data_IF_248990876246
#
_entry.id   IF_248990876246
#
_cell.length_a   1.000
_cell.length_b   1.000
_cell.length_c   1.000
_cell.angle_alpha   90.00
_cell.angle_beta   90.00
_cell.angle_gamma   90.00
#
_symmetry.space_group_name_H-M   'P 1'
#
loop_
_entity.id
_entity.type
_entity.pdbx_description
1 polymer ?
#
# COMPACT_ATOMS: atom_id res chain seq x y z
N UNK A 1 -6.36 -7.84 3.94
CA UNK A 1 -5.86 -7.16 2.79
C UNK A 1 -4.22 -6.95 2.41
N UNK A 2 -3.71 -6.94 1.30
CA UNK A 2 -2.41 -7.21 1.60
C UNK A 2 -2.03 -6.15 0.20
N UNK A 3 -1.23 -5.16 0.10
CA UNK A 3 -0.36 -4.33 -0.37
C UNK A 3 1.03 -4.69 -0.93
N UNK A 4 1.67 -4.71 -2.22
CA UNK A 4 2.86 -4.76 -2.10
C UNK A 4 3.50 -3.56 -3.36
N UNK A 5 4.15 -2.90 -2.86
CA UNK A 5 4.77 -1.99 -3.81
C UNK A 5 6.20 -3.02 -4.21
N UNK A 6 6.09 -2.87 -5.85
CA UNK A 6 7.78 -3.10 -6.41
C UNK A 6 6.88 -2.95 -7.60
N UNK A 7 7.73 -4.07 -8.87
CA UNK A 7 7.67 -4.40 -9.79
C UNK A 7 6.03 -4.37 -10.31
N UNK A 8 4.82 -5.41 -9.72
CA UNK A 8 3.77 -5.33 -10.00
C UNK A 8 2.70 -4.68 -9.01
N UNK A 9 2.37 -5.14 -8.41
CA UNK A 9 1.51 -4.34 -7.51
C UNK A 9 0.64 -2.94 -7.66
N UNK A 10 0.46 -2.13 -7.19
CA UNK A 10 -0.41 -1.00 -7.44
C UNK A 10 0.12 -0.49 -8.81
N UNK A 11 1.40 -0.59 -9.49
CA UNK A 11 1.82 0.11 -10.37
C UNK A 11 1.43 -0.36 -11.50
N UNK A 12 0.58 -1.53 -11.57
CA UNK A 12 0.00 -1.83 -12.95
C UNK A 12 -1.37 -1.08 -12.49
N UNK A 13 -1.90 -0.96 -11.30
CA UNK A 13 -3.24 0.04 -11.34
C UNK A 13 -3.12 1.49 -11.59
N UNK A 14 -2.30 2.47 -10.74
CA UNK A 14 -2.20 3.17 -11.09
C UNK A 14 -1.39 3.88 -12.49
N UNK A 15 -0.77 2.60 -13.35
CA UNK A 15 -0.61 3.34 -14.47
C UNK A 15 1.14 3.29 -14.61
N UNK A 16 1.50 4.39 -15.61
CA UNK A 16 3.02 4.32 -15.91
C UNK A 16 3.11 5.40 -14.96
N UNK A 17 2.26 6.29 -14.22
CA UNK A 17 3.26 7.51 -13.15
C UNK A 17 3.07 7.04 -12.07
N UNK A 18 3.81 6.49 -11.74
CA UNK A 18 3.79 5.65 -9.81
C UNK A 18 4.00 7.18 -9.46
N UNK A 19 3.49 7.93 -8.76
CA UNK A 19 3.79 9.36 -8.13
C UNK A 19 3.35 9.29 -6.64
N UNK A 20 3.61 9.82 -5.83
CA UNK A 20 3.33 10.25 -4.31
C UNK A 20 1.26 10.24 -4.26
N UNK A 21 1.32 11.35 -5.04
CA UNK A 21 -0.13 11.85 -5.18
C UNK A 21 -0.85 11.00 -5.26
N UNK A 22 -0.95 9.53 -6.67
CA UNK A 22 -1.75 8.94 -6.91
C UNK A 22 -1.81 7.32 -5.85
N UNK A 23 -0.04 7.21 -5.47
CA UNK A 23 -0.38 6.51 -4.21
C UNK A 23 -1.26 6.36 -3.12
N UNK A 24 -1.42 8.04 -2.81
CA UNK A 24 -2.37 8.26 -1.60
C UNK A 24 -3.47 8.48 -2.42
N UNK A 25 -3.50 8.49 -3.33
CA UNK A 25 -5.38 8.55 -3.94
C UNK A 25 -6.18 6.71 -3.91
N UNK A 26 -5.01 5.86 -4.51
CA UNK A 26 -5.68 4.85 -4.48
C UNK A 26 -5.64 4.32 -2.99
N UNK A 27 -4.53 4.52 -2.09
CA UNK A 27 -5.00 4.21 -0.81
C UNK A 27 -6.10 4.94 0.03
N UNK A 28 -6.57 6.12 -0.63
CA UNK A 28 -7.70 6.44 0.12
C UNK A 28 -9.01 5.40 -0.41
N UNK A 29 -8.64 5.36 -2.01
CA UNK A 29 -10.06 4.35 -2.61
C UNK A 29 -9.99 2.97 -1.85
N UNK A 30 -9.19 2.55 -1.89
CA UNK A 30 -9.08 1.29 -0.76
C UNK A 30 -9.22 0.96 0.32
N UNK A 31 -9.04 1.64 1.43
CA UNK A 31 -9.69 2.85 2.84
C UNK A 31 -11.46 2.52 2.61
N UNK A 32 -11.98 3.71 1.57
CA UNK A 32 -13.14 3.13 1.80
C UNK A 32 -13.68 1.84 1.43
N UNK A 33 -13.00 1.27 0.60
CA UNK A 33 -13.52 0.27 -0.12
C UNK A 33 -13.49 -0.77 1.23
N UNK A 34 -12.60 -0.57 2.12
CA UNK A 34 -12.40 -1.41 3.33
C UNK A 34 -13.51 -1.21 4.76
N UNK A 35 -13.93 0.04 4.93
CA UNK A 35 -14.32 0.45 5.32
C UNK A 35 -16.25 -0.20 4.94
N UNK A 36 -16.59 0.30 3.69
CA UNK A 36 -17.72 -0.25 3.00
C UNK A 36 -18.11 -1.72 3.25
N UNK A 37 -16.74 -2.91 3.13
CA UNK A 37 -16.81 -3.96 3.51
C UNK A 37 -16.89 -4.35 5.24
N UNK A 38 -16.87 -3.23 5.73
CA UNK A 38 -16.20 -3.64 7.58
C UNK A 38 -15.36 -4.58 7.73
N UNK A 39 -14.44 -4.37 7.11
CA UNK A 39 -12.95 -4.88 6.96
C UNK A 39 -11.86 -3.92 7.79
N UNK A 40 -12.27 -2.65 8.48
CA UNK A 40 -11.51 -1.97 8.42
C UNK A 40 -10.33 -2.18 10.13
N UNK A 41 -11.53 -2.83 10.57
CA UNK A 41 -10.82 -3.70 12.07
C UNK A 41 -10.03 -5.02 11.49
N UNK A 42 -10.08 -5.37 10.43
CA UNK A 42 -9.38 -7.26 9.93
C UNK A 42 -7.62 -6.05 9.55
N UNK A 43 -7.40 -4.76 9.53
CA UNK A 43 -5.88 -4.24 9.47
C UNK A 43 -5.78 -4.45 7.62
N UNK A 44 -4.42 -3.95 7.32
CA UNK A 44 -4.07 -3.91 5.76
C UNK A 44 -2.46 -4.34 6.15
N UNK A 45 -2.23 -5.27 5.56
CA UNK A 45 -0.92 -5.29 5.48
C UNK A 45 0.14 -5.10 4.38
N UNK A 46 1.16 -3.41 4.30
CA UNK A 46 1.59 -3.21 3.37
C UNK A 46 2.96 -4.09 3.25
N UNK A 47 3.81 -4.06 2.70
CA UNK A 47 4.67 -4.86 1.83
C UNK A 47 5.87 -3.94 0.84
N UNK A 48 6.58 -4.03 1.16
CA UNK A 48 7.81 -3.03 -0.07
C UNK A 48 8.97 -3.83 -0.17
N UNK A 49 9.69 -3.22 -1.49
CA UNK A 49 10.63 -4.03 -1.55
C UNK A 49 11.42 -2.81 -2.19
N UNK A 50 12.99 -2.86 -0.98
CA UNK A 50 13.77 -1.41 -1.03
C UNK A 50 14.24 -1.39 -2.18
N UNK A 51 14.45 -2.09 -3.18
CA UNK A 51 15.37 -1.89 -4.69
C UNK A 51 14.57 -0.53 -5.30
N UNK A 52 12.94 -0.39 -5.44
CA UNK A 52 13.13 0.81 -6.26
C UNK A 52 12.51 1.23 -5.13
N UNK A 53 12.75 2.14 -4.10
CA UNK A 53 12.40 2.83 -3.35
C UNK A 53 10.89 3.56 -3.00
N UNK A 54 10.18 2.22 -2.85
CA UNK A 54 9.13 1.59 -2.60
C UNK A 54 8.71 1.43 -0.97
N UNK A 55 9.72 1.73 -0.33
CA UNK A 55 9.34 2.15 0.88
C UNK A 55 8.83 3.40 1.74
N UNK A 56 9.22 4.79 0.99
CA UNK A 56 8.38 5.90 0.75
C UNK A 56 7.18 5.69 0.22
N UNK A 57 7.41 5.24 -1.02
CA UNK A 57 5.40 4.56 -1.29
C UNK A 57 4.59 3.94 -0.67
N UNK A 58 5.34 3.30 0.46
CA UNK A 58 4.79 2.46 1.33
C UNK A 58 4.36 3.15 2.38
N UNK A 59 5.33 4.37 2.63
CA UNK A 59 4.97 5.13 4.32
C UNK A 59 3.71 6.15 3.61
N UNK A 60 3.66 6.89 2.50
CA UNK A 60 2.76 7.70 1.76
C UNK A 60 1.27 6.68 1.94
N UNK A 61 1.04 5.41 1.56
CA UNK A 61 0.55 4.79 2.06
C UNK A 61 -0.43 4.36 3.47
N UNK A 62 0.73 4.26 4.29
CA UNK A 62 0.69 4.05 5.44
C UNK A 62 0.08 5.38 5.93
N UNK A 63 0.54 6.55 5.53
CA UNK A 63 -0.15 7.64 6.48
C UNK A 63 -2.22 7.74 6.35
N UNK A 64 -2.11 7.32 4.76
CA UNK A 64 -3.72 7.67 4.94
C UNK A 64 -4.24 6.17 5.02
N UNK A 65 -4.08 5.49 5.58
CA UNK A 65 -4.51 4.30 6.17
C UNK A 65 -4.57 4.71 7.94
N UNK A 66 -3.49 4.78 8.39
CA UNK A 66 -3.57 5.56 9.32
C UNK A 66 -4.67 6.65 9.94
N UNK A 67 -4.53 7.65 9.03
CA UNK A 67 -5.67 8.29 8.68
C UNK A 67 -7.30 8.17 9.23
N UNK A 68 -7.63 6.79 8.26
CA UNK A 68 -8.84 6.32 7.84
C UNK A 68 -8.73 5.35 8.81
N UNK A 69 -8.50 5.06 10.47
CA UNK A 69 -8.56 4.47 11.32
C UNK A 69 -8.31 2.75 10.72
N UNK A 70 -7.62 1.96 9.32
CA UNK A 70 -7.43 1.42 9.45
C UNK A 70 -5.96 0.45 10.20
N UNK A 71 -6.49 -0.78 11.06
CA UNK A 71 -4.76 -1.22 11.59
C UNK A 71 -4.12 -1.62 10.51
N UNK A 72 -2.75 -1.34 10.97
CA UNK A 72 -1.50 -1.36 9.45
C UNK A 72 -0.69 -2.49 10.71
N UNK A 73 -0.02 -3.05 9.14
CA UNK A 73 1.02 -3.84 9.56
C UNK A 73 1.86 -3.72 8.32
N UNK A 74 3.15 -3.55 8.67
CA UNK A 74 4.42 -3.32 7.55
C UNK A 74 4.74 -4.45 7.49
N UNK A 75 5.66 -5.06 6.21
CA UNK A 75 5.82 -6.08 5.57
C UNK A 75 6.95 -5.86 4.44
N UNK A 76 8.27 -5.64 5.29
CA UNK A 76 9.69 -5.54 4.20
C UNK A 76 9.61 -7.04 3.60
N UNK A 77 9.64 -6.52 2.08
CA UNK A 77 9.63 -8.18 1.68
C UNK A 77 11.00 -8.48 1.57
N UNK A 78 11.20 -9.72 1.52
CA UNK A 78 12.94 -10.21 1.14
C UNK A 78 13.25 -10.64 0.07
N UNK A 79 14.06 -9.18 -0.52
CA UNK A 79 14.30 -10.32 -2.08
C UNK A 79 15.16 -11.31 -1.88
N UNK A 80 15.30 -12.63 -2.27
CA UNK A 80 15.73 -13.35 -2.27
C UNK A 80 16.53 -14.05 -3.50
N UNK A 81 17.71 -14.48 -3.43
CA UNK A 81 17.88 -15.04 -5.04
C UNK A 81 17.68 -16.15 -4.98
N UNK A 82 17.54 -16.55 -6.57
CA UNK A 82 16.59 -16.90 -7.38
C UNK A 82 17.57 -17.94 -8.28
#
# INVERSE_FOLDING_TARGET
MIIKFGTDGWRAIIGEEFTFERVRYCAQGTANYMHDQGLSSRGIVIGYDTRFASKEFADACAEVMIANGIKLFFARLSVLPR
#
